data_IF_393132032669
#
_entry.id   IF_393132032669
#
_cell.length_a   1.000
_cell.length_b   1.000
_cell.length_c   1.000
_cell.angle_alpha   90.00
_cell.angle_beta   90.00
_cell.angle_gamma   90.00
#
_symmetry.space_group_name_H-M   'P 1'
#
loop_
_entity.id
_entity.type
_entity.pdbx_description
1 polymer ?
#
# COMPACT_ATOMS: atom_id res chain seq x y z
N UNK A 1 -15.47 -1.06 -3.87
CA UNK A 1 -15.77 0.38 -4.95
C UNK A 1 -15.39 -0.02 -6.46
N UNK A 2 -14.49 -0.55 -6.51
CA UNK A 2 -14.19 -1.13 -8.22
C UNK A 2 -15.30 -1.52 -9.23
N UNK A 3 -16.46 -1.70 -8.17
CA UNK A 3 -17.44 -2.78 -8.81
C UNK A 3 -17.08 -3.88 -10.16
N UNK A 4 -15.48 -4.52 -10.11
CA UNK A 4 -14.83 -5.58 -10.75
C UNK A 4 -14.76 -6.57 -9.40
N UNK A 5 -15.51 -7.58 -9.62
CA UNK A 5 -15.74 -9.04 -8.45
C UNK A 5 -14.23 -9.36 -8.42
N UNK A 6 -13.22 -9.26 -8.89
CA UNK A 6 -11.96 -10.17 -9.22
C UNK A 6 -10.92 -9.17 -8.68
N UNK A 7 -11.16 -8.33 -8.74
CA UNK A 7 -10.05 -6.89 -9.33
C UNK A 7 -8.94 -7.39 -7.49
N UNK A 8 -9.23 -7.73 -6.70
CA UNK A 8 -8.19 -8.05 -5.62
C UNK A 8 -7.48 -9.21 -5.85
N UNK A 9 -8.25 -10.30 -6.23
CA UNK A 9 -7.45 -11.46 -7.11
C UNK A 9 -6.21 -11.40 -8.04
N UNK A 10 -7.10 -10.29 -9.19
CA UNK A 10 -6.26 -9.89 -10.17
C UNK A 10 -4.94 -9.25 -9.58
N UNK A 11 -5.24 -8.01 -9.02
CA UNK A 11 -4.09 -7.34 -8.68
C UNK A 11 -3.07 -8.47 -7.72
N UNK A 12 -3.09 -9.06 -6.66
CA UNK A 12 -2.34 -9.41 -6.19
C UNK A 12 -1.42 -11.34 -6.89
N UNK A 13 -2.38 -11.20 -7.98
CA UNK A 13 -2.11 -12.42 -9.15
C UNK A 13 -0.43 -11.05 -9.75
N UNK A 14 -0.94 -9.80 -10.14
CA UNK A 14 -0.08 -8.67 -11.08
C UNK A 14 1.13 -8.42 -10.05
N UNK A 15 0.63 -8.45 -8.83
CA UNK A 15 2.15 -7.99 -7.96
C UNK A 15 3.25 -8.97 -7.65
N UNK A 16 2.16 -10.37 -7.46
CA UNK A 16 3.59 -11.37 -7.77
C UNK A 16 4.20 -11.00 -8.92
N UNK A 17 3.75 -11.46 -9.74
CA UNK A 17 4.76 -11.52 -10.99
C UNK A 17 5.08 -10.22 -11.53
N UNK A 18 5.12 -9.28 -11.10
CA UNK A 18 5.82 -7.92 -11.05
C UNK A 18 7.39 -8.30 -10.14
N UNK A 19 6.60 -8.90 -8.73
CA UNK A 19 7.77 -9.27 -8.05
C UNK A 19 8.83 -10.55 -8.24
N UNK A 20 8.24 -11.38 -9.80
CA UNK A 20 8.65 -12.15 -10.00
C UNK A 20 9.58 -12.14 -11.26
N UNK A 21 9.29 -10.90 -11.49
CA UNK A 21 10.43 -10.30 -12.71
C UNK A 21 11.72 -9.57 -12.27
N UNK A 22 11.52 -8.56 -11.45
CA UNK A 22 12.70 -7.38 -10.66
C UNK A 22 13.09 -7.96 -9.65
N UNK A 23 12.31 -8.49 -8.89
CA UNK A 23 12.72 -8.70 -6.90
C UNK A 23 12.62 -8.19 -6.05
N UNK A 24 13.32 -8.10 -5.09
CA UNK A 24 13.11 -6.73 -3.93
C UNK A 24 14.24 -5.42 -4.62
N UNK A 25 13.70 -4.15 -3.93
CA UNK A 25 13.85 -2.93 -4.61
C UNK A 25 15.62 -2.90 -4.16
N UNK A 26 16.46 -2.57 -5.00
CA UNK A 26 17.60 -2.26 -5.02
C UNK A 26 18.42 -1.02 -5.71
N UNK A 27 18.50 -0.57 -4.49
CA UNK A 27 19.54 1.21 -4.53
C UNK A 27 21.08 1.11 -5.03
N UNK A 28 21.50 2.10 -5.33
CA UNK A 28 23.21 2.46 -5.44
C UNK A 28 23.04 2.91 -3.96
N UNK A 29 24.23 3.50 -3.84
CA UNK A 29 25.26 3.62 -3.03
C UNK A 29 24.56 5.33 -3.01
N UNK A 30 24.33 6.12 -3.39
CA UNK A 30 23.66 7.49 -3.12
C UNK A 30 22.04 7.20 -2.70
N UNK A 31 21.26 5.76 -2.68
CA UNK A 31 19.78 5.96 -2.57
C UNK A 31 19.29 5.98 -3.44
N UNK A 32 20.05 5.82 -4.96
CA UNK A 32 18.85 5.87 -6.30
C UNK A 32 18.23 4.10 -6.80
N UNK A 33 17.28 4.16 -6.61
CA UNK A 33 16.57 2.85 -6.95
C UNK A 33 17.05 2.83 -8.35
N UNK A 34 17.62 1.03 -8.90
CA UNK A 34 17.61 0.96 -10.11
C UNK A 34 16.73 -0.33 -10.59
N UNK A 35 16.86 -1.09 -9.68
CA UNK A 35 15.83 -2.33 -10.00
C UNK A 35 15.32 -2.40 -8.61
N UNK A 36 13.75 -3.17 -9.00
CA UNK A 36 12.49 -3.83 -7.93
C UNK A 36 11.45 -3.21 -7.86
N UNK A 37 11.04 -3.72 -7.10
CA UNK A 37 9.53 -3.57 -6.50
C UNK A 37 9.40 -2.73 -5.11
N UNK A 38 9.06 -1.29 -5.57
CA UNK A 38 8.21 -0.31 -4.53
C UNK A 38 6.96 -0.84 -4.50
N UNK A 39 6.16 -0.68 -3.80
CA UNK A 39 4.59 -0.86 -3.29
C UNK A 39 4.28 0.50 -3.30
N UNK A 40 3.26 1.19 -3.22
CA UNK A 40 3.06 2.43 -3.09
C UNK A 40 0.85 2.05 -2.42
N UNK A 41 1.20 1.54 -1.25
CA UNK A 41 -0.07 2.10 -0.56
C UNK A 41 -0.67 3.21 0.14
N UNK A 42 -1.85 3.44 -0.43
CA UNK A 42 -2.82 5.07 -0.22
C UNK A 42 -3.91 4.29 1.16
N UNK A 43 -3.17 4.68 1.95
CA UNK A 43 -4.66 4.54 3.04
C UNK A 43 -5.79 5.54 2.72
N UNK A 44 -7.02 4.98 2.68
CA UNK A 44 -8.12 5.13 2.70
C UNK A 44 -8.67 5.29 4.11
N UNK A 45 -9.80 6.34 4.40
CA UNK A 45 -11.04 6.78 5.83
C UNK A 45 -11.65 5.82 5.85
N UNK A 46 -11.44 5.25 7.46
CA UNK A 46 -12.60 4.37 7.60
C UNK A 46 -12.01 2.56 7.46
N UNK A 47 -10.84 2.43 7.03
CA UNK A 47 -9.55 1.59 6.77
C UNK A 47 -10.48 0.57 5.31
N UNK A 48 -11.25 1.43 4.61
CA UNK A 48 -11.43 0.60 3.00
C UNK A 48 -10.44 0.05 2.37
N UNK A 49 -9.58 0.13 2.59
CA UNK A 49 -8.51 -0.19 1.62
C UNK A 49 -7.78 -1.57 2.19
N UNK A 50 -8.14 -1.88 3.54
CA UNK A 50 -7.94 -3.26 4.05
C UNK A 50 -6.83 -3.23 4.71
N UNK A 51 -6.06 -1.85 4.64
CA UNK A 51 -4.82 -1.80 4.71
C UNK A 51 -3.56 -2.87 5.23
N UNK A 52 -4.27 -3.78 6.48
CA UNK A 52 -3.48 -4.89 7.33
C UNK A 52 -3.89 -5.79 6.33
N UNK A 53 -4.85 -6.52 5.56
CA UNK A 53 -4.75 -7.38 4.82
C UNK A 53 -3.52 -6.86 3.42
N UNK A 54 -3.83 -5.98 3.29
CA UNK A 54 -2.76 -5.61 2.46
C UNK A 54 -1.18 -5.90 2.67
N UNK A 55 -0.87 -4.83 3.65
CA UNK A 55 0.40 -5.46 3.93
C UNK A 55 1.13 -6.59 4.57
N UNK A 56 -0.40 -8.09 4.87
CA UNK A 56 0.28 -9.25 5.26
C UNK A 56 0.54 -9.46 3.99
N UNK A 57 -0.62 -9.28 2.89
CA UNK A 57 -0.18 -10.03 1.55
C UNK A 57 1.43 -9.67 0.77
N UNK A 58 1.60 -8.31 0.66
CA UNK A 58 2.64 -8.17 0.65
C UNK A 58 3.97 -8.28 1.80
N UNK A 59 3.99 -8.45 2.77
CA UNK A 59 5.10 -9.58 3.34
C UNK A 59 5.45 -10.98 2.82
N UNK A 60 3.70 -11.41 2.64
CA UNK A 60 3.67 -12.76 2.36
C UNK A 60 4.20 -12.78 0.33
N UNK A 61 4.67 -11.97 -0.12
CA UNK A 61 5.25 -11.78 -1.40
C UNK A 61 6.49 -12.05 -1.47
N UNK A 62 7.11 -10.83 -0.36
CA UNK A 62 8.49 -11.04 0.24
C UNK A 62 8.90 -10.50 1.36
N UNK A 63 9.60 -11.20 2.32
CA UNK A 63 9.88 -10.81 3.27
C UNK A 63 10.37 -9.37 3.83
N UNK A 64 11.04 -9.05 2.26
CA UNK A 64 12.15 -7.77 2.51
C UNK A 64 11.43 -6.70 1.72
N UNK A 65 10.08 -6.57 1.50
CA UNK A 65 9.27 -5.46 0.73
C UNK A 65 9.22 -4.58 0.71
N UNK A 66 9.46 -3.41 0.23
CA UNK A 66 9.44 -2.29 0.37
C UNK A 66 7.87 -1.78 0.39
N UNK A 67 7.92 -0.76 1.37
CA UNK A 67 6.24 -0.44 1.09
C UNK A 67 6.47 1.14 1.54
N UNK A 68 5.59 2.14 0.53
CA UNK A 68 5.37 3.55 1.09
C UNK A 68 3.72 3.55 1.26
N UNK A 69 3.85 4.22 2.79
CA UNK A 69 2.49 4.43 3.03
C UNK A 69 2.12 5.92 2.64
N UNK A 70 0.80 5.85 2.52
CA UNK A 70 0.41 7.01 1.75
C UNK A 70 -0.87 8.04 2.39
N UNK A 71 -0.70 9.09 3.19
CA UNK A 71 -1.56 9.44 3.65
C UNK A 71 -2.67 10.81 2.64
N UNK A 72 -2.38 10.74 1.70
CA UNK A 72 -2.73 11.35 0.72
C UNK A 72 -4.05 11.38 0.00
N UNK A 73 -4.85 10.76 0.60
CA UNK A 73 -6.42 10.40 0.24
C UNK A 73 -6.95 11.92 0.34
N UNK A 74 -7.52 12.08 -0.76
CA UNK A 74 -8.25 13.36 -0.80
C UNK A 74 -9.77 13.25 -1.56
N UNK A 75 -10.85 13.60 -0.65
CA UNK A 75 -12.28 13.50 -0.65
C UNK A 75 -12.68 14.56 -2.14
N UNK A 76 -12.80 13.88 -3.44
CA UNK A 76 -13.25 14.80 -4.28
C UNK A 76 -15.07 14.93 -5.20
N UNK A 77 -15.34 15.40 -5.93
CA UNK A 77 -16.51 14.99 -6.39
C UNK A 77 -17.43 14.37 -6.27
N UNK A 78 -17.72 12.98 -6.72
CA UNK A 78 -18.73 12.12 -5.87
C UNK A 78 -18.17 11.57 -4.78
N UNK A 79 -17.05 11.75 -4.40
CA UNK A 79 -16.64 10.79 -3.02
C UNK A 79 -17.62 11.69 -1.94
N UNK A 80 -18.51 12.76 -1.96
CA UNK A 80 -19.13 13.39 -0.98
C UNK A 80 -20.65 12.28 -0.86
N UNK A 81 -20.82 11.72 -2.25
CA UNK A 81 -21.77 10.70 -2.03
C UNK A 81 -21.83 9.43 -1.13
N UNK A 82 -20.48 9.59 -1.06
CA UNK A 82 -20.34 7.84 -0.01
C UNK A 82 -19.77 8.47 1.13
N UNK A 83 -19.93 8.26 2.27
CA UNK A 83 -19.74 8.97 3.73
C UNK A 83 -18.86 8.03 4.08
N UNK A 84 -18.22 6.86 3.77
CA UNK A 84 -17.02 6.09 3.78
C UNK A 84 -15.69 6.60 3.41
N UNK A 85 -16.07 7.52 2.23
CA UNK A 85 -14.85 7.87 1.58
C UNK A 85 -15.18 9.45 1.85
N UNK A 86 -15.85 10.33 2.12
CA UNK A 86 -16.08 11.35 2.23
C UNK A 86 -15.65 12.81 2.99
N UNK A 87 -14.12 11.77 3.83
CA UNK A 87 -13.01 12.72 4.31
C UNK A 87 -11.77 12.48 4.34
N UNK A 88 -11.03 13.30 4.74
CA UNK A 88 -9.54 12.93 4.65
C UNK A 88 -9.42 11.91 5.89
N UNK A 89 -8.34 11.60 5.60
CA UNK A 89 -7.70 10.11 7.11
C UNK A 89 -7.31 11.14 8.01
N UNK A 90 -7.48 10.53 9.25
CA UNK A 90 -7.40 11.17 10.45
C UNK A 90 -5.46 10.47 10.62
N UNK A 91 -4.91 11.45 11.28
CA UNK A 91 -3.57 11.11 11.71
C UNK A 91 -3.21 9.82 12.62
N UNK A 92 -4.33 8.97 13.27
CA UNK A 92 -4.37 7.85 13.99
C UNK A 92 -4.80 6.65 12.62
N UNK A 93 -5.46 6.59 11.85
CA UNK A 93 -5.23 5.99 10.76
C UNK A 93 -4.16 5.63 9.90
N UNK A 94 -3.54 6.92 9.76
CA UNK A 94 -2.17 6.66 9.18
C UNK A 94 -0.80 6.06 10.03
N UNK A 95 -1.34 7.08 11.11
CA UNK A 95 0.10 6.00 12.05
C UNK A 95 -0.23 4.50 12.63
N UNK A 96 -1.47 4.21 12.68
CA UNK A 96 -1.81 2.84 12.81
C UNK A 96 -1.58 1.90 11.43
N UNK A 97 -1.65 2.54 10.56
CA UNK A 97 -1.16 1.90 9.07
C UNK A 97 0.61 1.62 8.97
N UNK A 98 1.30 2.80 9.49
CA UNK A 98 2.95 2.92 9.89
C UNK A 98 3.08 2.11 10.57
N UNK A 99 2.70 2.06 12.16
CA UNK A 99 3.07 1.16 12.87
C UNK A 99 2.61 -0.43 12.80
N UNK A 100 1.56 -0.54 12.62
CA UNK A 100 1.24 -2.30 11.56
C UNK A 100 2.30 -2.72 10.74
N UNK A 101 2.59 -1.62 9.58
CA UNK A 101 3.69 -2.31 8.75
C UNK A 101 5.41 -2.45 9.08
N UNK A 102 5.43 -1.77 10.16
CA UNK A 102 6.92 -1.85 10.79
C UNK A 102 6.65 -2.74 11.65
N UNK A 103 5.65 -3.40 12.42
CA UNK A 103 5.30 -4.65 13.32
C UNK A 103 5.67 -5.71 12.45
N UNK A 104 4.94 -5.68 11.04
CA UNK A 104 5.37 -6.81 10.23
C UNK A 104 6.72 -7.01 9.45
N UNK A 105 7.34 -6.07 10.03
CA UNK A 105 9.00 -5.66 9.53
C UNK A 105 8.93 -5.81 8.11
N UNK A 106 7.88 -4.93 7.40
CA UNK A 106 8.25 -4.51 5.99
C UNK A 106 9.28 -3.55 6.33
N UNK A 107 9.82 -2.94 4.68
CA UNK A 107 10.60 -1.45 4.81
C UNK A 107 9.99 -0.56 3.84
N UNK A 108 9.39 -0.37 5.46
CA UNK A 108 9.30 1.39 5.26
C UNK A 108 9.62 2.77 4.79
N UNK A 109 9.14 3.43 3.42
CA UNK A 109 9.47 4.26 3.00
C UNK A 109 8.80 5.17 3.85
N UNK A 110 8.71 6.55 4.50
CA UNK A 110 8.60 7.78 4.99
C UNK A 110 8.69 8.67 3.52
N UNK A 111 7.45 9.41 3.66
CA UNK A 111 7.51 10.61 2.84
C UNK A 111 8.00 11.96 3.62
#
# INVERSE_FOLDING_TARGET
>A
YSKVRNYPEIAKKAVKEMYRQVGNLKTDKNGVAYKGLLVRHLVLPNDISTTKEVLNFLKSVSPNMYVNIMPQYYPYYKAFEYPELSRRITPREYFEALDYAEKLGLNVIKD
#
